data_IF_704773622237
#
_entry.id   IF_704773622237
#
_cell.length_a   1.000
_cell.length_b   1.000
_cell.length_c   1.000
_cell.angle_alpha   90.00
_cell.angle_beta   90.00
_cell.angle_gamma   90.00
#
_symmetry.space_group_name_H-M   'P 1'
#
loop_
_entity.id
_entity.type
_entity.pdbx_description
1 polymer ?
#
# COMPACT_ATOMS: atom_id res chain seq x y z
N UNK A 1 -19.43 -11.16 35.45
CA UNK A 1 -20.68 -10.40 35.55
C UNK A 1 -20.18 -9.36 34.80
N UNK A 2 -20.92 -9.44 33.67
CA UNK A 2 -21.18 -8.15 32.83
C UNK A 2 -21.67 -7.08 33.14
N UNK A 3 -20.87 -5.62 33.05
CA UNK A 3 -21.66 -4.74 32.82
C UNK A 3 -21.81 -4.08 31.43
N UNK A 4 -22.71 -4.00 31.01
CA UNK A 4 -22.71 -3.28 29.34
C UNK A 4 -22.25 -2.09 29.12
N UNK A 5 -21.45 -2.02 28.21
CA UNK A 5 -20.63 -0.48 27.62
C UNK A 5 -21.69 0.30 27.00
N UNK A 6 -23.34 0.20 27.34
CA UNK A 6 -24.39 1.18 26.78
C UNK A 6 -24.09 2.27 27.20
N UNK A 7 -23.91 2.31 28.07
CA UNK A 7 -23.23 4.08 28.97
C UNK A 7 -22.81 5.10 28.33
N UNK A 8 -21.70 4.00 27.67
CA UNK A 8 -20.47 5.20 27.05
C UNK A 8 -21.04 5.45 25.45
N UNK A 9 -21.68 4.45 24.67
CA UNK A 9 -22.66 5.18 23.94
C UNK A 9 -23.62 5.15 23.77
N UNK A 10 -24.03 5.75 24.75
CA UNK A 10 -25.55 6.21 24.90
C UNK A 10 -24.68 7.80 25.04
N UNK A 11 -23.96 7.88 26.08
CA UNK A 11 -23.61 9.05 26.34
C UNK A 11 -22.89 9.66 24.87
N UNK A 12 -22.57 8.94 23.93
CA UNK A 12 -22.17 9.33 22.59
C UNK A 12 -22.83 9.36 21.41
N UNK A 13 -24.33 8.96 21.79
CA UNK A 13 -25.49 9.17 20.65
C UNK A 13 -26.07 10.78 21.50
N UNK A 14 -26.00 10.97 22.54
CA UNK A 14 -26.63 12.31 23.03
C UNK A 14 -25.42 13.41 23.13
N UNK A 15 -24.71 13.09 22.40
CA UNK A 15 -23.41 14.23 22.41
C UNK A 15 -23.49 14.81 21.12
N UNK A 16 -23.91 13.43 19.88
CA UNK A 16 -24.07 13.84 18.74
C UNK A 16 -25.47 14.68 18.04
N UNK A 17 -26.43 14.26 18.89
CA UNK A 17 -27.67 14.93 18.98
C UNK A 17 -27.53 16.68 19.36
N UNK A 18 -26.79 17.12 20.31
CA UNK A 18 -26.38 18.19 20.77
C UNK A 18 -25.78 19.07 19.50
N UNK A 19 -25.12 18.98 18.37
CA UNK A 19 -24.43 19.29 17.36
C UNK A 19 -25.34 20.21 16.72
N UNK A 20 -26.96 19.82 16.40
CA UNK A 20 -27.68 20.27 15.39
C UNK A 20 -28.03 21.95 16.56
N UNK A 21 -27.51 22.78 15.25
CA UNK A 21 -28.10 24.35 15.73
C UNK A 21 -27.35 25.52 16.74
N UNK A 22 -26.43 25.87 16.62
CA UNK A 22 -25.79 26.90 16.50
C UNK A 22 -24.95 26.98 18.30
N UNK A 23 -23.70 26.60 17.80
CA UNK A 23 -22.70 26.44 18.73
C UNK A 23 -21.14 26.80 18.76
N UNK A 24 -20.73 27.83 19.25
CA UNK A 24 -19.60 28.45 19.38
C UNK A 24 -18.60 27.47 19.10
N UNK A 25 -17.54 27.79 17.87
CA UNK A 25 -16.87 26.47 17.68
C UNK A 25 -15.87 26.08 18.94
N UNK A 26 -15.61 26.39 19.98
CA UNK A 26 -15.14 25.79 21.04
C UNK A 26 -16.08 24.49 21.48
N UNK A 27 -17.02 24.97 21.76
CA UNK A 27 -18.36 24.06 22.08
C UNK A 27 -18.35 22.14 21.35
N UNK A 28 -18.16 22.48 19.86
CA UNK A 28 -18.22 21.92 18.47
C UNK A 28 -16.86 21.39 19.31
N UNK A 29 -15.45 21.85 19.11
CA UNK A 29 -14.57 21.68 19.27
C UNK A 29 -14.09 20.21 20.40
N UNK A 30 -15.16 20.53 21.39
CA UNK A 30 -15.26 19.91 23.20
C UNK A 30 -15.57 18.66 22.30
N UNK A 31 -17.04 18.86 22.27
CA UNK A 31 -18.26 17.59 22.45
C UNK A 31 -17.61 16.68 21.45
N UNK A 32 -16.89 17.00 19.87
CA UNK A 32 -16.16 16.16 19.05
C UNK A 32 -14.84 15.64 19.82
N UNK A 33 -14.03 16.04 20.32
CA UNK A 33 -13.01 15.36 21.13
C UNK A 33 -13.27 14.51 22.20
N UNK A 34 -14.30 14.79 22.91
CA UNK A 34 -15.22 14.22 24.19
C UNK A 34 -15.75 12.41 23.32
N UNK A 35 -16.32 12.82 22.20
CA UNK A 35 -17.29 11.83 21.02
C UNK A 35 -16.06 10.75 20.77
N UNK A 36 -15.18 11.61 19.75
CA UNK A 36 -13.99 10.65 19.19
C UNK A 36 -13.03 9.47 20.54
N UNK A 37 -12.69 10.47 21.43
CA UNK A 37 -12.44 9.99 22.53
C UNK A 37 -13.03 8.50 23.43
N UNK A 38 -14.44 8.92 23.86
CA UNK A 38 -14.97 7.43 24.19
C UNK A 38 -15.24 6.48 23.00
N UNK A 39 -15.35 6.47 21.51
CA UNK A 39 -15.22 5.57 20.81
C UNK A 39 -14.01 4.88 20.79
N UNK A 40 -12.87 6.09 20.89
CA UNK A 40 -11.55 4.94 20.87
C UNK A 40 -11.20 4.59 21.90
N UNK A 41 -11.51 4.76 22.95
CA UNK A 41 -11.50 4.07 24.50
C UNK A 41 -12.45 2.76 24.73
N UNK A 42 -13.29 3.15 24.12
CA UNK A 42 -14.35 1.93 24.15
C UNK A 42 -13.94 0.70 23.01
N UNK A 43 -13.36 1.18 21.44
CA UNK A 43 -12.66 0.52 20.77
C UNK A 43 -11.28 -0.73 21.35
N UNK A 44 -10.25 0.24 22.06
CA UNK A 44 -9.56 -0.43 22.94
C UNK A 44 -9.70 -1.46 23.50
N UNK A 45 -10.69 -1.11 24.64
CA UNK A 45 -11.43 -2.24 25.68
C UNK A 45 -11.56 -3.20 24.95
N UNK A 46 -13.04 -3.32 23.82
CA UNK A 46 -13.40 -4.01 23.62
C UNK A 46 -11.75 -4.99 22.49
N UNK A 47 -11.16 -4.85 21.98
CA UNK A 47 -9.96 -5.63 21.81
C UNK A 47 -9.34 -6.21 22.55
N UNK A 48 -8.93 -5.52 24.07
CA UNK A 48 -8.20 -5.71 24.77
C UNK A 48 -9.08 -7.29 24.92
N UNK A 49 -10.13 -7.32 25.18
CA UNK A 49 -10.82 -8.43 25.48
C UNK A 49 -10.91 -9.57 24.73
N UNK A 50 -10.83 -9.34 23.52
CA UNK A 50 -10.62 -9.90 22.13
C UNK A 50 -9.78 -10.57 22.28
N UNK A 51 -8.46 -10.19 22.33
CA UNK A 51 -6.99 -10.38 22.44
C UNK A 51 -7.33 -11.30 24.14
N UNK A 52 -7.18 -11.10 24.84
CA UNK A 52 -7.42 -11.71 25.95
C UNK A 52 -8.11 -13.36 25.98
N UNK A 53 -9.25 -13.23 25.17
CA UNK A 53 -9.90 -14.03 25.25
C UNK A 53 -9.69 -15.31 24.09
N UNK A 54 -8.88 -14.81 23.23
CA UNK A 54 -8.31 -15.46 22.18
C UNK A 54 -7.13 -16.06 22.32
N UNK A 55 -6.18 -14.87 23.28
CA UNK A 55 -5.12 -15.90 23.54
C UNK A 55 -5.42 -17.09 24.96
N UNK A 56 -6.52 -17.03 25.24
CA UNK A 56 -6.59 -17.97 26.97
C UNK A 56 -7.53 -19.08 25.96
N UNK A 57 -8.56 -19.06 24.98
CA UNK A 57 -8.31 -20.47 23.67
C UNK A 57 -7.34 -21.23 23.19
N UNK A 58 -6.53 -19.84 22.83
CA UNK A 58 -5.26 -21.01 22.24
C UNK A 58 -4.16 -21.44 23.27
N UNK A 59 -4.30 -21.03 24.06
CA UNK A 59 -3.69 -22.00 25.08
C UNK A 59 -4.15 -22.91 25.75
N UNK A 60 -5.47 -23.22 25.27
CA UNK A 60 -6.35 -24.10 25.68
C UNK A 60 -6.19 -25.86 24.49
N UNK A 61 -5.47 -25.05 23.53
CA UNK A 61 -5.63 -25.80 22.25
C UNK A 61 -4.50 -27.31 22.40
N UNK A 62 -4.82 -28.05 21.68
CA UNK A 62 -4.21 -29.83 22.03
C UNK A 62 -2.66 -28.97 21.38
N UNK A 63 -1.36 -29.53 21.83
CA UNK A 63 -0.01 -29.73 21.17
C UNK A 63 -0.24 -29.75 19.44
N UNK A 64 -1.04 -30.88 18.76
CA UNK A 64 -1.34 -31.46 17.76
C UNK A 64 -1.96 -30.36 17.14
N UNK A 65 -2.57 -29.42 17.79
CA UNK A 65 -2.19 -28.08 16.70
C UNK A 65 -1.27 -27.05 16.21
N UNK A 66 -0.52 -27.23 17.07
CA UNK A 66 0.66 -26.52 16.95
C UNK A 66 1.67 -27.03 15.91
N UNK A 67 1.65 -28.40 15.55
CA UNK A 67 2.47 -28.84 14.87
C UNK A 67 2.36 -29.03 13.15
N UNK A 68 1.15 -28.35 12.80
CA UNK A 68 0.57 -27.82 11.47
C UNK A 68 1.45 -26.25 11.32
N UNK A 69 2.22 -26.60 10.06
CA UNK A 69 2.93 -25.01 9.74
C UNK A 69 2.48 -23.73 9.35
N UNK A 70 1.15 -23.64 9.13
CA UNK A 70 0.42 -22.68 9.28
C UNK A 70 0.20 -21.90 11.18
N UNK A 71 -0.07 -23.26 11.68
CA UNK A 71 -0.58 -22.65 13.09
C UNK A 71 1.13 -22.32 14.15
N UNK A 72 2.14 -22.41 13.51
CA UNK A 72 3.12 -21.65 13.63
C UNK A 72 2.65 -20.96 15.03
N UNK A 73 3.94 -20.55 16.38
CA UNK A 73 3.21 -19.82 17.56
C UNK A 73 3.80 -18.33 16.96
N UNK A 74 4.75 -18.17 15.98
CA UNK A 74 4.80 -17.03 15.79
C UNK A 74 3.91 -16.56 14.79
N UNK A 75 3.18 -17.23 13.53
CA UNK A 75 2.09 -17.50 12.72
C UNK A 75 0.72 -16.82 13.61
N UNK A 76 0.89 -17.61 14.31
CA UNK A 76 -0.98 -17.14 14.92
C UNK A 76 -0.58 -15.57 16.04
N UNK A 77 1.20 -15.29 16.77
CA UNK A 77 0.77 -14.48 17.34
C UNK A 77 0.95 -13.35 16.52
N UNK A 78 1.31 -13.30 15.46
CA UNK A 78 1.00 -12.40 14.06
C UNK A 78 -0.25 -12.23 13.94
N UNK A 79 -1.26 -13.20 13.85
CA UNK A 79 -2.49 -12.86 13.05
C UNK A 79 -3.07 -12.19 14.35
N UNK A 80 -2.90 -12.88 15.52
CA UNK A 80 -3.77 -12.50 16.79
C UNK A 80 -3.68 -10.78 17.11
N UNK A 81 -2.04 -10.43 16.69
CA UNK A 81 -1.68 -9.04 16.90
C UNK A 81 -2.32 -8.14 15.63
N UNK A 82 -2.40 -8.87 14.33
CA UNK A 82 -2.69 -7.73 13.29
C UNK A 82 -4.37 -8.07 13.45
N UNK A 83 -5.17 -8.96 13.61
CA UNK A 83 -6.55 -9.08 13.35
C UNK A 83 -7.26 -8.19 14.51
N UNK A 84 -6.51 -8.01 15.78
CA UNK A 84 -6.72 -7.00 17.00
C UNK A 84 -6.90 -6.13 16.67
N UNK A 85 -5.81 -5.27 15.28
CA UNK A 85 -5.12 -4.18 15.12
C UNK A 85 -6.45 -3.47 14.23
N UNK A 86 -6.88 -4.56 13.21
CA UNK A 86 -8.00 -4.50 12.62
C UNK A 86 -9.43 -3.96 12.88
N UNK A 87 -9.63 -4.93 14.25
CA UNK A 87 -11.10 -5.00 15.49
C UNK A 87 -10.34 -3.48 15.90
N UNK A 88 -10.05 -3.10 16.30
CA UNK A 88 -9.25 -2.00 17.10
C UNK A 88 -9.86 -0.60 15.65
N UNK A 89 -9.35 -0.17 14.67
CA UNK A 89 -9.68 0.80 13.83
C UNK A 89 -11.26 0.48 13.08
N UNK A 90 -11.72 -0.67 13.01
CA UNK A 90 -13.00 -0.76 12.83
C UNK A 90 -14.18 -0.17 13.74
N UNK A 91 -14.12 -0.62 15.19
CA UNK A 91 -14.32 -0.51 15.47
C UNK A 91 -14.67 0.58 16.48
N UNK A 92 -13.30 1.44 16.69
CA UNK A 92 -13.15 2.68 17.18
C UNK A 92 -13.20 4.06 16.20
N UNK A 93 -12.60 4.24 15.45
CA UNK A 93 -12.64 5.44 14.71
C UNK A 93 -13.70 5.27 13.38
N UNK A 94 -13.26 4.34 12.47
CA UNK A 94 -14.44 4.14 11.66
C UNK A 94 -15.99 4.20 12.05
N UNK A 95 -16.87 3.70 13.13
CA UNK A 95 -17.72 3.98 13.76
C UNK A 95 -18.24 5.31 14.07
N UNK A 96 -16.98 6.14 14.56
CA UNK A 96 -17.27 7.59 15.12
C UNK A 96 -17.25 7.94 14.07
N UNK A 97 -16.71 8.01 12.77
CA UNK A 97 -16.80 8.83 11.42
C UNK A 97 -18.20 8.51 10.69
N UNK A 98 -18.50 7.10 11.04
CA UNK A 98 -19.78 6.67 10.40
C UNK A 98 -20.78 7.02 11.24
N UNK A 99 -21.03 7.06 12.27
CA UNK A 99 -22.15 7.86 13.08
C UNK A 99 -22.46 9.51 12.70
N UNK A 100 -20.90 9.59 12.69
CA UNK A 100 -20.45 11.15 12.64
C UNK A 100 -21.71 11.87 11.30
N UNK A 101 -20.87 11.41 10.26
CA UNK A 101 -21.45 11.66 9.18
C UNK A 101 -23.38 11.22 9.09
N UNK A 102 -23.64 10.29 9.14
CA UNK A 102 -25.02 9.86 9.29
C UNK A 102 -25.69 11.12 9.84
N UNK A 103 -25.28 11.92 10.94
CA UNK A 103 -25.85 12.77 12.29
C UNK A 103 -26.11 13.87 11.30
N UNK A 104 -24.42 14.86 10.70
CA UNK A 104 -24.27 15.52 9.99
C UNK A 104 -25.18 15.54 8.59
N UNK A 105 -25.66 14.63 8.11
CA UNK A 105 -26.41 14.06 7.12
C UNK A 105 -27.81 14.57 6.99
N UNK A 106 -28.21 13.84 8.49
CA UNK A 106 -29.36 13.90 8.93
C UNK A 106 -30.22 15.74 9.39
N UNK A 107 -29.19 15.78 9.84
CA UNK A 107 -29.25 17.09 10.24
C UNK A 107 -29.18 18.15 9.04
N UNK A 108 -28.35 17.88 7.93
CA UNK A 108 -28.48 19.38 6.38
C UNK A 108 -29.01 19.30 6.28
N UNK A 109 -30.18 17.60 5.98
CA UNK A 109 -31.28 17.71 5.06
C UNK A 109 -32.35 17.95 5.92
N UNK A 110 -32.54 17.79 7.20
CA UNK A 110 -33.81 18.54 8.09
C UNK A 110 -33.92 20.08 7.98
N UNK A 111 -32.91 20.48 8.19
CA UNK A 111 -32.23 22.39 8.73
C UNK A 111 -32.80 22.10 6.70
N UNK A 112 -32.22 21.64 5.32
CA UNK A 112 -32.57 21.97 4.37
C UNK A 112 -34.52 22.26 4.02
N UNK A 113 -34.97 20.98 4.79
CA UNK A 113 -35.78 21.15 4.24
C UNK A 113 -36.97 22.43 5.14
N UNK A 114 -36.57 22.45 5.95
CA UNK A 114 -36.85 24.23 7.18
C UNK A 114 -37.08 25.14 6.26
N UNK A 115 -36.17 25.56 5.63
CA UNK A 115 -35.98 26.89 4.94
C UNK A 115 -36.14 26.63 3.47
N UNK A 116 -35.83 25.69 2.51
CA UNK A 116 -36.24 25.74 0.90
C UNK A 116 -36.35 24.25 0.80
N UNK A 117 -37.38 23.56 0.65
CA UNK A 117 -38.07 22.41 0.51
C UNK A 117 -37.51 22.62 -1.16
N UNK A 118 -37.33 23.05 -1.90
CA UNK A 118 -36.84 23.04 -3.59
C UNK A 118 -35.87 23.03 -3.54
N UNK A 119 -34.76 23.68 -3.15
CA UNK A 119 -33.58 23.31 -2.89
C UNK A 119 -32.77 22.09 -2.47
N UNK A 120 -33.74 21.52 -1.78
CA UNK A 120 -33.39 20.42 -0.58
C UNK A 120 -33.32 19.16 -1.68
N UNK A 121 -34.69 19.30 -2.36
CA UNK A 121 -35.54 18.33 -3.22
C UNK A 121 -33.51 18.05 -4.46
N UNK A 122 -33.96 19.06 -4.99
CA UNK A 122 -32.72 19.05 -6.15
C UNK A 122 -31.15 18.63 -5.35
N UNK A 123 -30.77 18.75 -4.51
CA UNK A 123 -29.64 18.56 -3.92
C UNK A 123 -29.48 16.76 -3.21
N UNK A 124 -31.16 16.23 -3.07
CA UNK A 124 -31.19 14.78 -2.72
C UNK A 124 -31.22 13.89 -4.01
N UNK A 125 -31.71 14.46 -4.61
CA UNK A 125 -31.43 14.01 -6.18
C UNK A 125 -29.77 14.04 -6.91
N UNK A 126 -29.59 14.93 -6.62
CA UNK A 126 -27.99 14.79 -7.35
C UNK A 126 -26.75 14.37 -6.10
N UNK A 127 -27.00 14.10 -4.92
CA UNK A 127 -26.69 13.42 -3.85
C UNK A 127 -26.06 12.10 -4.32
N UNK A 128 -27.06 11.07 -4.62
CA UNK A 128 -26.83 9.78 -5.13
C UNK A 128 -26.32 9.49 -6.60
N UNK A 129 -26.20 10.65 -7.17
CA UNK A 129 -25.33 10.35 -8.72
C UNK A 129 -24.31 10.78 -8.32
N UNK A 130 -23.72 11.74 -7.51
CA UNK A 130 -21.86 12.09 -7.06
C UNK A 130 -21.35 10.99 -6.43
N UNK A 131 -22.50 9.42 -5.42
CA UNK A 131 -22.13 8.74 -4.99
C UNK A 131 -21.75 7.70 -6.02
N UNK A 132 -22.45 7.73 -7.01
CA UNK A 132 -22.44 6.02 -8.08
C UNK A 132 -21.20 6.84 -8.59
N UNK A 133 -21.33 7.98 -9.15
CA UNK A 133 -19.67 8.38 -9.91
C UNK A 133 -18.62 8.32 -8.96
N UNK A 134 -18.48 8.16 -7.36
CA UNK A 134 -17.41 7.84 -6.50
C UNK A 134 -16.91 6.87 -6.68
N UNK A 135 -17.76 5.77 -6.46
CA UNK A 135 -18.08 4.33 -6.26
C UNK A 135 -17.47 3.56 -7.74
N UNK A 136 -17.75 4.36 -9.04
CA UNK A 136 -17.08 4.15 -9.99
C UNK A 136 -15.75 4.42 -10.52
N UNK A 137 -15.18 5.78 -9.98
CA UNK A 137 -13.86 5.87 -9.92
C UNK A 137 -13.20 4.89 -8.55
N UNK A 138 -13.82 4.10 -7.36
CA UNK A 138 -12.66 3.45 -6.73
C UNK A 138 -12.78 2.20 -7.03
N UNK A 139 -13.73 1.92 -7.97
CA UNK A 139 -13.93 0.71 -8.65
C UNK A 139 -12.89 0.57 -9.55
N UNK A 140 -12.68 1.64 -10.31
CA UNK A 140 -11.14 1.88 -11.50
C UNK A 140 -10.03 1.61 -10.67
N UNK A 141 -9.57 2.94 -9.86
CA UNK A 141 -8.52 2.64 -8.60
C UNK A 141 -8.40 1.36 -8.19
N UNK A 142 -9.16 0.26 -8.04
CA UNK A 142 -8.64 -1.13 -7.35
C UNK A 142 -8.30 -1.89 -8.47
N UNK A 143 -9.06 -1.65 -9.58
CA UNK A 143 -8.84 -2.77 -10.78
C UNK A 143 -7.65 -2.22 -11.83
N UNK A 144 -6.92 -1.00 -11.03
CA UNK A 144 -5.85 -0.52 -11.58
C UNK A 144 -4.18 -1.06 -10.84
N UNK A 145 -4.27 -1.27 -9.28
CA UNK A 145 -3.63 -1.61 -8.53
C UNK A 145 -3.51 -2.72 -8.37
N UNK A 146 -4.99 -3.59 -8.74
CA UNK A 146 -4.33 -5.42 -8.62
C UNK A 146 -3.76 -5.47 -10.26
N UNK A 147 -3.74 -4.92 -11.09
CA UNK A 147 -2.96 -5.11 -12.21
C UNK A 147 -1.29 -4.57 -12.28
N UNK A 148 -1.41 -3.49 -11.83
CA UNK A 148 0.15 -3.77 -10.95
C UNK A 148 0.98 -4.51 -10.18
N UNK A 149 -0.34 -4.83 -9.27
CA UNK A 149 0.07 -6.04 -8.08
C UNK A 149 0.58 -7.17 -8.80
N UNK A 150 -0.19 -7.30 -9.80
CA UNK A 150 -0.01 -9.44 -10.64
C UNK A 150 1.26 -8.97 -11.53
N UNK A 151 1.43 -7.59 -12.21
CA UNK A 151 2.80 -6.93 -12.67
C UNK A 151 4.30 -7.57 -11.87
N UNK A 152 4.44 -6.86 -10.87
CA UNK A 152 5.14 -7.28 -9.48
C UNK A 152 5.13 -8.27 -9.20
N UNK A 153 4.20 -9.17 -9.17
CA UNK A 153 4.65 -10.51 -8.93
C UNK A 153 5.01 -11.60 -9.73
N UNK A 154 4.50 -11.00 -11.15
CA UNK A 154 5.17 -11.85 -11.94
C UNK A 154 6.76 -11.49 -12.01
N UNK A 155 6.52 -10.46 -12.39
CA UNK A 155 8.76 -9.68 -12.25
C UNK A 155 9.27 -10.47 -10.84
N UNK A 156 8.61 -10.68 -9.80
CA UNK A 156 9.46 -11.20 -8.33
C UNK A 156 9.75 -12.43 -9.03
N UNK A 157 8.16 -13.53 -9.22
CA UNK A 157 8.51 -14.66 -8.96
C UNK A 157 9.27 -15.16 -10.27
N UNK A 158 10.52 -14.85 -10.80
CA UNK A 158 11.14 -14.78 -12.09
C UNK A 158 12.54 -15.32 -11.22
N UNK A 159 12.83 -16.75 -10.81
CA UNK A 159 13.93 -17.30 -10.55
C UNK A 159 14.99 -17.07 -11.13
N UNK A 160 15.99 -16.37 -10.28
CA UNK A 160 16.66 -15.71 -11.61
C UNK A 160 17.83 -16.68 -11.05
N UNK A 161 17.62 -18.14 -11.72
CA UNK A 161 19.16 -18.87 -12.16
C UNK A 161 19.84 -18.08 -13.52
N UNK A 162 20.43 -17.57 -13.53
CA UNK A 162 21.13 -16.45 -14.69
C UNK A 162 22.68 -16.85 -14.86
N UNK A 163 23.05 -17.03 -15.54
CA UNK A 163 24.49 -16.70 -16.10
C UNK A 163 24.35 -15.29 -16.51
N UNK A 164 25.61 -14.27 -15.76
CA UNK A 164 25.71 -12.95 -16.32
C UNK A 164 26.48 -12.63 -16.88
N UNK A 165 26.28 -12.15 -18.24
CA UNK A 165 27.29 -12.37 -19.77
C UNK A 165 27.68 -10.21 -20.11
N UNK A 166 28.53 -9.68 -19.38
CA UNK A 166 28.88 -8.52 -20.22
C UNK A 166 29.98 -9.13 -21.68
N UNK A 167 29.51 -8.37 -22.54
CA UNK A 167 29.93 -8.86 -23.98
C UNK A 167 30.34 -6.97 -24.71
N UNK A 168 31.24 -6.46 -24.16
CA UNK A 168 31.87 -5.71 -25.22
C UNK A 168 30.98 -4.25 -24.72
N UNK A 169 30.76 -4.39 -23.33
CA UNK A 169 30.02 -3.33 -22.85
C UNK A 169 30.93 -1.74 -22.57
N UNK A 170 30.42 -0.57 -23.08
CA UNK A 170 30.82 0.60 -22.99
C UNK A 170 30.21 1.71 -22.88
N UNK A 171 30.39 2.53 -21.48
CA UNK A 171 29.46 3.20 -20.69
C UNK A 171 30.38 4.24 -20.43
N UNK A 172 29.26 5.51 -20.23
CA UNK A 172 29.79 6.87 -20.07
C UNK A 172 28.44 7.62 -19.38
N UNK A 173 29.07 8.36 -18.38
CA UNK A 173 27.92 8.95 -17.55
C UNK A 173 27.30 9.83 -17.80
N UNK A 174 25.95 10.31 -17.94
CA UNK A 174 24.86 11.29 -18.71
C UNK A 174 25.93 12.60 -18.19
N UNK A 175 26.40 13.17 -16.57
CA UNK A 175 27.28 13.90 -16.22
C UNK A 175 28.38 14.39 -16.47
N UNK A 176 29.20 14.04 -17.26
CA UNK A 176 30.78 13.32 -17.62
C UNK A 176 30.66 12.88 -19.20
N UNK A 177 29.90 13.43 -20.29
CA UNK A 177 29.76 12.45 -21.44
C UNK A 177 31.15 12.49 -22.19
N UNK A 178 32.53 12.86 -22.00
CA UNK A 178 33.91 13.30 -22.46
C UNK A 178 34.65 12.28 -21.72
N UNK A 179 34.22 11.54 -21.21
CA UNK A 179 35.16 10.26 -20.21
C UNK A 179 34.26 9.14 -20.20
N UNK A 180 34.88 7.81 -21.00
CA UNK A 180 34.61 6.73 -21.37
C UNK A 180 34.99 6.18 -19.70
N UNK A 181 33.72 5.71 -18.98
CA UNK A 181 34.40 4.68 -17.78
C UNK A 181 34.82 3.04 -17.75
N UNK A 182 33.67 2.59 -18.94
CA UNK A 182 33.89 0.99 -19.14
C UNK A 182 34.23 1.12 -20.62
N UNK A 183 35.48 0.68 -21.25
CA UNK A 183 35.54 0.62 -22.41
C UNK A 183 35.63 -1.05 -22.49
N UNK A 184 34.58 -2.00 -23.81
CA UNK A 184 35.04 -2.65 -23.45
C UNK A 184 35.50 -4.32 -22.73
N UNK A 185 34.19 -3.68 -21.28
CA UNK A 185 34.18 -5.06 -20.52
C UNK A 185 33.85 -5.87 -21.19
N UNK A 186 34.42 -7.20 -21.12
CA UNK A 186 33.84 -8.61 -21.18
C UNK A 186 34.12 -9.30 -19.82
N UNK A 187 32.74 -9.86 -19.75
CA UNK A 187 33.22 -10.82 -18.20
C UNK A 187 31.67 -11.64 -18.13
N UNK A 188 32.02 -12.93 -17.57
CA UNK A 188 31.14 -14.10 -17.89
C UNK A 188 31.04 -14.68 -16.41
N UNK A 189 30.19 -14.61 -15.38
CA UNK A 189 29.66 -15.38 -14.57
C UNK A 189 28.39 -16.44 -14.21
N UNK A 190 29.05 -17.71 -14.07
CA UNK A 190 28.06 -18.44 -13.88
C UNK A 190 27.28 -18.29 -12.59
N UNK A 191 26.12 -19.46 -13.00
CA UNK A 191 25.45 -19.19 -11.92
C UNK A 191 25.78 -19.95 -10.62
N UNK A 192 25.77 -19.23 -9.30
CA UNK A 192 26.33 -20.06 -8.11
C UNK A 192 28.02 -20.05 -7.84
N UNK A 193 28.28 -18.62 -8.98
CA UNK A 193 29.76 -18.36 -8.97
C UNK A 193 30.00 -17.07 -8.17
N UNK A 194 30.88 -16.69 -7.17
CA UNK A 194 31.12 -15.60 -6.08
C UNK A 194 32.32 -15.26 -6.68
N UNK A 195 32.21 -13.89 -7.66
CA UNK A 195 33.25 -12.97 -8.07
C UNK A 195 32.96 -11.85 -7.47
N UNK A 196 34.45 -11.30 -6.97
CA UNK A 196 34.74 -9.92 -6.47
C UNK A 196 35.83 -9.08 -7.46
N UNK A 197 35.29 -7.77 -7.65
CA UNK A 197 35.77 -6.62 -8.51
C UNK A 197 36.57 -6.21 -7.86
N UNK A 198 38.17 -5.93 -8.28
CA UNK A 198 39.44 -5.75 -7.52
C UNK A 198 39.86 -4.51 -9.00
N UNK A 199 40.30 -3.51 -8.09
CA UNK A 199 41.09 -2.58 -9.08
C UNK A 199 41.00 -0.86 -7.87
N UNK A 200 42.19 0.19 -8.78
CA UNK A 200 42.22 1.06 -8.35
C UNK A 200 40.92 2.08 -8.14
N UNK A 201 41.09 2.95 -7.38
CA UNK A 201 39.76 4.39 -7.39
C UNK A 201 39.67 4.69 -8.70
N UNK A 202 38.32 4.53 -9.21
CA UNK A 202 37.92 5.47 -10.50
C UNK A 202 38.02 4.61 -11.82
N UNK A 203 38.18 3.14 -11.48
CA UNK A 203 38.16 2.06 -12.63
C UNK A 203 36.90 1.33 -13.49
N UNK A 204 35.63 1.93 -12.59
CA UNK A 204 34.41 1.21 -13.07
C UNK A 204 33.87 0.33 -11.97
N UNK A 205 34.04 -0.23 -10.81
CA UNK A 205 33.64 -1.57 -10.28
C UNK A 205 32.41 -0.83 -9.77
N UNK A 206 32.22 0.04 -8.95
CA UNK A 206 30.87 0.12 -8.60
C UNK A 206 29.68 0.82 -10.04
N UNK A 207 30.24 1.20 -11.04
CA UNK A 207 29.26 1.74 -12.66
C UNK A 207 29.04 -0.07 -12.44
N UNK A 208 29.74 -1.24 -12.61
CA UNK A 208 29.29 -2.59 -12.97
C UNK A 208 28.28 -2.97 -11.75
N UNK A 209 28.35 -2.64 -10.45
CA UNK A 209 26.92 -2.87 -10.15
C UNK A 209 25.88 -2.01 -10.45
N UNK A 210 26.37 -0.94 -10.53
CA UNK A 210 25.22 0.18 -10.75
C UNK A 210 24.41 -0.40 -12.19
N UNK A 211 25.01 -0.73 -13.20
CA UNK A 211 24.53 -1.56 -14.64
C UNK A 211 23.82 -2.95 -14.26
N UNK A 212 23.97 -3.72 -13.58
CA UNK A 212 23.35 -4.63 -13.08
C UNK A 212 22.38 -4.61 -12.18
N UNK A 213 22.05 -3.71 -11.54
CA UNK A 213 21.01 -3.31 -10.74
C UNK A 213 20.20 -2.30 -11.54
N UNK A 214 20.89 -2.33 -12.77
CA UNK A 214 20.00 -1.15 -13.82
C UNK A 214 19.63 0.35 -13.68
N UNK A 215 20.21 1.16 -12.77
CA UNK A 215 20.22 2.60 -12.51
C UNK A 215 20.94 3.01 -13.65
N UNK A 216 21.43 2.70 -14.69
CA UNK A 216 21.78 3.19 -16.08
C UNK A 216 21.58 2.15 -17.10
N UNK A 217 21.29 2.62 -18.06
CA UNK A 217 21.06 2.35 -19.41
C UNK A 217 22.85 2.38 -19.70
N UNK A 218 23.29 0.99 -20.54
CA UNK A 218 24.15 1.14 -21.54
C UNK A 218 23.94 2.01 -23.07
N UNK A 219 25.27 2.99 -23.28
CA UNK A 219 25.56 3.60 -24.59
C UNK A 219 25.82 3.27 -25.34
N UNK A 220 26.35 2.13 -25.65
CA UNK A 220 26.43 1.12 -26.43
C UNK A 220 26.90 -0.19 -26.03
N UNK A 221 26.90 -1.26 -26.97
CA UNK A 221 27.34 -2.27 -26.76
C UNK A 221 25.99 -3.16 -26.05
N UNK A 222 26.21 -4.86 -25.66
CA UNK A 222 24.96 -5.72 -25.31
C UNK A 222 25.01 -5.71 -24.04
N UNK A 223 24.25 -5.61 -23.01
CA UNK A 223 24.59 -6.43 -21.05
C UNK A 223 23.34 -7.25 -21.82
N UNK A 224 23.59 -8.83 -21.92
CA UNK A 224 23.21 -9.63 -21.56
C UNK A 224 22.50 -10.37 -20.32
N UNK A 225 22.08 -9.58 -19.74
CA UNK A 225 21.49 -10.57 -18.63
C UNK A 225 20.35 -11.55 -18.53
N UNK A 226 20.97 -12.63 -17.97
CA UNK A 226 20.18 -14.24 -18.15
C UNK A 226 19.54 -14.50 -19.49
N UNK A 227 20.36 -15.74 -19.67
CA UNK A 227 20.68 -16.54 -20.31
C UNK A 227 19.42 -17.67 -19.74
N UNK A 228 18.17 -17.97 -20.40
CA UNK A 228 17.15 -19.11 -19.74
C UNK A 228 16.51 -20.24 -21.03
N UNK A 229 17.78 -21.09 -20.24
CA UNK A 229 17.23 -22.52 -21.22
C UNK A 229 17.21 -22.58 -22.78
N UNK A 230 18.06 -21.62 -22.96
CA UNK A 230 18.26 -21.44 -24.51
C UNK A 230 17.24 -21.09 -25.15
N UNK A 231 16.53 -20.29 -24.43
CA UNK A 231 15.63 -18.54 -25.17
C UNK A 231 16.13 -17.14 -24.60
N UNK A 232 16.32 -15.82 -25.28
CA UNK A 232 16.28 -15.18 -24.77
C UNK A 232 15.55 -14.43 -23.63
N UNK A 233 15.45 -14.59 -22.55
CA UNK A 233 14.28 -14.13 -21.78
C UNK A 233 14.33 -13.00 -21.01
N UNK A 234 15.54 -11.97 -21.03
CA UNK A 234 15.76 -10.62 -21.23
C UNK A 234 16.85 -10.24 -22.20
N UNK A 235 16.54 -10.21 -22.83
CA UNK A 235 17.77 -8.98 -24.46
C UNK A 235 17.04 -8.03 -24.45
N UNK A 236 18.12 -6.62 -24.41
CA UNK A 236 18.00 -5.49 -25.08
C UNK A 236 16.52 -5.64 -26.46
N UNK A 237 16.04 -6.12 -27.26
CA UNK A 237 15.56 -6.12 -28.13
C UNK A 237 14.08 -5.88 -27.93
N UNK A 238 13.39 -5.45 -27.49
CA UNK A 238 12.00 -4.72 -27.23
C UNK A 238 11.41 -3.82 -25.84
N UNK A 239 11.63 -2.83 -26.60
CA UNK A 239 10.56 -1.39 -25.91
C UNK A 239 11.41 -0.18 -25.74
N UNK A 240 11.63 0.82 -27.02
CA UNK A 240 11.39 1.59 -26.95
C UNK A 240 12.16 2.34 -28.15
N UNK A 241 10.86 2.07 -29.00
CA UNK A 241 11.01 2.80 -30.48
C UNK A 241 10.63 4.37 -29.91
N UNK A 242 11.48 4.99 -29.69
CA UNK A 242 11.44 6.51 -29.53
C UNK A 242 11.97 6.87 -31.25
N UNK A 243 10.37 7.08 -32.39
CA UNK A 243 10.38 7.66 -33.51
C UNK A 243 11.37 8.81 -33.51
N UNK A 244 12.72 9.05 -33.30
CA UNK A 244 13.33 10.43 -33.99
C UNK A 244 13.21 10.26 -35.47
N UNK A 245 11.63 10.89 -35.66
CA UNK A 245 11.77 11.30 -37.16
C UNK A 245 12.73 12.14 -37.86
N UNK A 246 13.17 11.35 -39.07
CA UNK A 246 13.53 12.11 -39.93
C UNK A 246 14.58 14.12 -39.65
N UNK A 247 16.07 13.80 -39.42
CA UNK A 247 16.84 14.83 -40.02
C UNK A 247 17.55 14.28 -40.78
N UNK A 248 16.48 14.45 -42.08
CA UNK A 248 17.12 14.18 -43.71
C UNK A 248 17.74 15.60 -44.11
N UNK A 249 19.31 15.98 -44.63
CA UNK A 249 19.61 17.32 -44.83
C UNK A 249 19.76 18.57 -44.31
#
# INVERSE_FOLDING_TARGET
MNRPEWNIILVGCLACLTSGAIQPIGIVLLTKMVYFTAFAVAGSKLTQRVRSKAFTCLLRQEVAYFDEPENSSGALCARLSSDAMALQEMSGTRLSIIVETFSMLAFGISLGFYFSWHLTLIVCVVLPIIIAFCVLDIYLQMKVSDATGLALQRASSVDFHGEIEFNQVKFIYPSRPKTSILNNLQLTIKAGQRVALVGPSGCGKSTIAQLLERFYDVTRGQLQTVRWQNNLVCGYEHYWKITNASNSK
#
